data_IF_841842800669
#
_entry.id   IF_841842800669
#
_cell.length_a   1.000
_cell.length_b   1.000
_cell.length_c   1.000
_cell.angle_alpha   90.00
_cell.angle_beta   90.00
_cell.angle_gamma   90.00
#
_symmetry.space_group_name_H-M   'P 1'
#
loop_
_entity.id
_entity.type
_entity.pdbx_description
1 polymer ?
#
# COMPACT_ATOMS: atom_id res chain seq x y z
N UNK A 1 -3.61 -9.33 -36.64
CA UNK A 1 -4.19 -9.65 -35.74
C UNK A 1 -3.83 -8.62 -34.67
N UNK A 2 -5.21 -7.96 -34.18
CA UNK A 2 -4.97 -6.55 -33.18
C UNK A 2 -5.41 -6.71 -31.78
N UNK A 3 -5.23 -7.91 -31.36
CA UNK A 3 -5.94 -8.21 -30.11
C UNK A 3 -4.44 -8.94 -29.41
N UNK A 4 -3.19 -8.14 -29.34
CA UNK A 4 -2.21 -8.08 -28.18
C UNK A 4 -1.60 -6.82 -27.51
N UNK A 5 -2.95 -6.37 -27.20
CA UNK A 5 -2.70 -5.26 -26.02
C UNK A 5 -2.25 -6.30 -24.75
N UNK A 6 -1.00 -5.74 -24.20
CA UNK A 6 -0.77 -6.42 -22.44
C UNK A 6 -1.74 -5.60 -22.00
N UNK A 7 -2.52 -6.94 -20.79
CA UNK A 7 -3.56 -6.73 -19.83
C UNK A 7 -3.33 -5.69 -19.03
N UNK A 8 -4.07 -4.79 -18.77
CA UNK A 8 -4.14 -3.80 -17.90
C UNK A 8 -3.47 -3.65 -16.61
N UNK A 9 -2.58 -4.72 -16.23
CA UNK A 9 -1.45 -4.85 -14.92
C UNK A 9 -0.62 -4.78 -15.43
N UNK A 10 -0.34 -5.40 -16.87
CA UNK A 10 1.15 -5.36 -17.51
C UNK A 10 1.39 -4.06 -17.68
N UNK A 11 0.33 -3.06 -18.06
CA UNK A 11 0.88 -1.72 -18.29
C UNK A 11 0.99 -1.01 -16.84
N UNK A 12 0.10 -1.12 -15.92
CA UNK A 12 0.16 -0.61 -14.60
C UNK A 12 1.55 -0.33 -13.80
N UNK A 13 2.51 -1.61 -14.25
CA UNK A 13 3.57 -1.73 -13.83
C UNK A 13 4.60 -0.44 -14.15
N UNK A 14 4.43 -0.04 -15.47
CA UNK A 14 4.94 0.67 -16.41
C UNK A 14 4.86 1.77 -15.77
N UNK A 15 3.66 2.86 -14.92
CA UNK A 15 3.75 3.88 -14.42
C UNK A 15 3.34 4.08 -12.82
N UNK A 16 3.38 2.65 -12.45
CA UNK A 16 3.29 2.61 -10.74
C UNK A 16 4.24 1.86 -9.86
N UNK A 17 5.03 2.46 -9.65
CA UNK A 17 5.85 1.80 -8.42
C UNK A 17 5.73 1.58 -6.85
N UNK A 18 4.61 2.27 -6.53
CA UNK A 18 4.64 2.15 -5.16
C UNK A 18 2.77 2.23 -4.72
N UNK A 19 2.49 1.91 -4.05
CA UNK A 19 0.73 1.77 -3.66
C UNK A 19 1.02 2.04 -2.26
N UNK A 20 0.06 3.59 -1.59
CA UNK A 20 0.39 3.31 -0.24
C UNK A 20 -1.15 3.19 0.20
N UNK A 21 -1.89 1.96 0.27
CA UNK A 21 -3.11 1.88 0.52
C UNK A 21 -3.42 2.30 2.27
N UNK A 22 -4.08 3.26 2.19
CA UNK A 22 -4.82 3.85 3.90
C UNK A 22 -6.36 3.02 4.15
N UNK A 23 -6.40 1.83 4.79
CA UNK A 23 -7.75 1.14 5.13
C UNK A 23 -8.37 0.92 4.29
N UNK A 24 -8.31 0.68 2.88
CA UNK A 24 -9.10 0.58 1.87
C UNK A 24 -9.58 -0.97 1.65
N UNK A 25 -10.87 -0.97 2.37
CA UNK A 25 -11.80 -2.30 2.58
C UNK A 25 -12.06 -3.28 1.47
N UNK A 26 -12.30 -2.80 0.35
CA UNK A 26 -12.52 -3.44 -1.03
C UNK A 26 -11.27 -4.56 -0.84
N UNK A 27 -10.06 -4.53 -0.39
CA UNK A 27 -9.07 -5.40 -0.50
C UNK A 27 -9.46 -6.21 0.55
N UNK A 28 -10.15 -6.83 1.13
CA UNK A 28 -11.24 -7.93 2.06
C UNK A 28 -11.99 -8.48 1.20
N UNK A 29 -12.51 -8.06 0.46
CA UNK A 29 -12.78 -8.88 -1.29
C UNK A 29 -12.42 -9.12 -2.61
N UNK A 30 -11.32 -8.61 -2.54
CA UNK A 30 -10.39 -8.26 -3.99
C UNK A 30 -9.33 -10.13 -3.68
N UNK A 31 -9.50 -10.74 -4.89
CA UNK A 31 -9.14 -12.36 -4.80
C UNK A 31 -7.57 -12.34 -4.79
N UNK A 32 -7.14 -13.56 -4.17
CA UNK A 32 -5.82 -13.41 -4.24
C UNK A 32 -5.14 -13.16 -5.15
N UNK A 33 -5.52 -13.80 -6.82
CA UNK A 33 -4.56 -13.65 -7.45
C UNK A 33 -4.44 -11.92 -7.88
N UNK A 34 -5.45 -11.62 -7.75
CA UNK A 34 -5.71 -9.80 -7.85
C UNK A 34 -4.36 -9.12 -6.96
N UNK A 35 -4.43 -9.90 -5.50
CA UNK A 35 -3.36 -8.99 -4.90
C UNK A 35 -2.16 -9.62 -5.10
N UNK A 36 -1.72 -10.94 -5.00
CA UNK A 36 -0.54 -11.19 -5.66
C UNK A 36 -0.19 -10.34 -7.06
N UNK A 37 -0.80 -9.74 -7.99
CA UNK A 37 -0.09 -8.86 -8.89
C UNK A 37 0.77 -8.16 -8.60
N UNK A 38 0.21 -6.98 -7.80
CA UNK A 38 1.54 -6.55 -7.19
C UNK A 38 2.47 -6.91 -6.80
N UNK A 39 3.28 -8.15 -6.49
CA UNK A 39 4.48 -8.29 -5.89
C UNK A 39 4.69 -9.06 -7.25
N UNK A 40 4.27 -9.66 -8.28
CA UNK A 40 4.44 -10.27 -9.31
C UNK A 40 4.84 -9.11 -10.26
N UNK A 41 3.94 -7.71 -10.29
CA UNK A 41 4.93 -6.79 -11.04
C UNK A 41 5.75 -5.85 -10.54
N UNK A 42 6.23 -6.31 -9.41
CA UNK A 42 7.05 -5.35 -8.39
C UNK A 42 6.74 -4.24 -7.84
N UNK A 43 5.49 -3.98 -7.54
CA UNK A 43 4.87 -2.69 -6.74
C UNK A 43 5.38 -2.54 -5.58
N UNK A 44 5.64 -1.94 -4.80
CA UNK A 44 5.62 -2.18 -3.27
C UNK A 44 4.71 -1.41 -2.66
N UNK A 45 4.27 -2.02 -1.83
CA UNK A 45 2.88 -1.70 -1.15
C UNK A 45 3.61 -1.50 0.66
N UNK A 46 2.84 0.08 0.82
CA UNK A 46 2.70 0.31 2.44
C UNK A 46 1.31 0.82 2.99
N UNK A 47 0.95 -0.74 3.34
CA UNK A 47 -0.74 -0.36 4.35
C UNK A 47 -0.48 0.32 5.79
N UNK A 48 -0.93 1.43 5.60
CA UNK A 48 -1.18 2.18 6.43
C UNK A 48 -2.91 2.12 7.61
N UNK A 49 -2.45 1.61 8.65
CA UNK A 49 -4.23 1.83 9.58
C UNK A 49 -3.99 2.69 10.65
N UNK A 50 -4.44 3.00 11.32
CA UNK A 50 -5.34 3.72 12.44
C UNK A 50 -5.16 2.24 13.63
N UNK A 51 -4.18 2.64 14.87
CA UNK A 51 -4.79 1.53 16.10
C UNK A 51 -6.21 1.72 16.75
N UNK A 52 -6.87 2.73 16.27
CA UNK A 52 -8.39 2.73 16.56
C UNK A 52 -9.03 1.70 15.29
N UNK A 53 -8.91 1.95 13.84
CA UNK A 53 -9.04 1.32 12.91
C UNK A 53 -9.37 -0.12 13.03
N UNK A 54 -10.00 -1.31 13.78
CA UNK A 54 -10.46 -2.96 13.30
C UNK A 54 -10.07 -3.25 11.97
N UNK A 55 -10.76 -2.92 11.37
CA UNK A 55 -11.28 -3.24 9.45
C UNK A 55 -9.94 -2.63 8.89
N UNK A 56 -9.24 -1.91 9.21
CA UNK A 56 -7.69 -1.10 8.57
C UNK A 56 -6.57 -2.49 9.18
N UNK A 57 -6.97 -3.02 9.85
CA UNK A 57 -5.45 -3.82 10.64
C UNK A 57 -6.23 -5.24 9.92
N UNK A 58 -6.95 -5.77 9.82
CA UNK A 58 -7.44 -6.92 8.79
C UNK A 58 -6.91 -6.84 7.35
N UNK A 59 -7.48 -5.59 7.09
CA UNK A 59 -6.76 -5.52 5.07
C UNK A 59 -5.27 -5.20 5.19
N UNK A 60 -4.66 -4.41 6.03
CA UNK A 60 -3.14 -4.72 6.25
C UNK A 60 -2.24 -5.67 6.88
N UNK A 61 -3.17 -6.82 7.34
CA UNK A 61 -2.56 -8.28 7.60
C UNK A 61 -2.77 -8.69 6.47
N UNK A 62 -3.92 -8.99 5.47
CA UNK A 62 -4.18 -9.35 4.26
C UNK A 62 -3.27 -8.95 2.95
N UNK A 63 -3.07 -7.59 2.89
CA UNK A 63 -2.22 -6.98 2.28
C UNK A 63 -0.70 -7.81 2.19
N UNK A 64 -0.20 -8.34 3.99
CA UNK A 64 1.09 -8.57 4.29
C UNK A 64 1.17 -10.11 4.03
N UNK A 65 0.04 -10.90 4.14
CA UNK A 65 -0.40 -11.99 3.36
C UNK A 65 0.04 -12.52 2.13
N UNK A 66 -0.40 -11.70 1.63
CA UNK A 66 -1.22 -12.32 -0.03
C UNK A 66 0.08 -11.16 -1.03
N UNK A 67 0.30 -9.92 -0.48
CA UNK A 67 0.78 -9.56 -1.59
C UNK A 67 1.97 -8.86 -0.95
N UNK A 68 2.89 -9.44 -0.47
CA UNK A 68 4.50 -8.91 0.11
C UNK A 68 4.19 -7.46 0.90
N UNK A 69 3.62 -6.55 1.56
CA UNK A 69 3.50 -5.41 1.69
C UNK A 69 4.30 -5.23 3.45
N UNK A 70 4.31 -3.83 3.34
CA UNK A 70 4.80 -3.31 4.76
C UNK A 70 3.65 -3.30 5.27
N UNK A 71 3.40 -2.79 6.49
CA UNK A 71 2.36 -2.32 7.27
C UNK A 71 2.77 -1.86 8.58
N UNK A 72 2.08 -0.36 8.78
CA UNK A 72 2.06 0.13 9.79
C UNK A 72 0.88 0.75 10.15
N UNK A 73 0.94 0.96 11.74
CA UNK A 73 -0.25 1.19 12.70
C UNK A 73 0.08 2.67 13.02
N UNK A 74 -0.74 3.39 12.90
CA UNK A 74 -0.27 4.80 13.86
C UNK A 74 -1.69 5.14 14.98
N UNK A 75 -1.30 6.02 15.87
CA UNK A 75 -2.04 6.72 16.86
C UNK A 75 -3.54 6.77 16.05
N UNK A 76 -4.80 6.63 16.02
CA UNK A 76 -5.52 7.22 15.67
C UNK A 76 -6.92 6.44 15.01
N UNK A 77 -8.10 7.06 14.23
CA UNK A 77 -9.02 6.03 13.61
C UNK A 77 -8.72 5.59 12.10
N UNK A 78 -9.94 5.51 11.67
CA UNK A 78 -10.01 5.02 9.79
C UNK A 78 -8.89 6.49 9.83
N UNK A 79 -9.35 7.44 9.58
CA UNK A 79 -8.65 8.22 8.98
C UNK A 79 -7.44 8.71 9.62
N UNK A 80 -6.58 7.84 9.51
CA UNK A 80 -5.71 8.07 10.27
C UNK A 80 -4.36 9.43 10.31
N UNK A 81 -4.27 10.09 8.90
CA UNK A 81 -3.82 11.04 8.39
C UNK A 81 -4.31 12.10 8.56
N UNK A 82 -5.30 12.08 9.06
CA UNK A 82 -6.21 13.95 10.10
C UNK A 82 -5.48 13.23 11.55
N UNK A 83 -5.52 12.26 11.88
CA UNK A 83 -5.36 11.88 13.41
C UNK A 83 -3.70 12.52 14.16
N UNK A 84 -3.12 11.85 13.31
CA UNK A 84 -1.51 11.91 13.29
C UNK A 84 -0.90 12.62 11.61
N UNK A 85 -0.99 13.42 11.54
CA UNK A 85 -0.21 13.73 10.07
C UNK A 85 1.13 13.78 9.90
N UNK A 86 1.43 14.42 11.01
CA UNK A 86 3.36 14.49 10.87
C UNK A 86 3.73 13.11 10.86
N UNK A 87 3.40 12.26 11.81
CA UNK A 87 4.22 10.74 11.79
C UNK A 87 3.53 9.86 10.51
N UNK A 88 2.11 10.10 10.07
CA UNK A 88 1.84 9.63 8.52
C UNK A 88 3.01 9.77 7.15
N UNK A 89 2.71 11.49 7.41
CA UNK A 89 3.72 12.36 6.22
C UNK A 89 4.84 11.21 6.18
N UNK A 90 5.81 11.46 7.70
CA UNK A 90 7.10 10.80 7.92
C UNK A 90 6.84 9.01 6.92
N UNK A 91 6.13 8.77 7.91
CA UNK A 91 5.91 7.26 7.38
C UNK A 91 6.14 6.50 6.03
N UNK A 92 5.10 7.86 4.70
CA UNK A 92 5.07 7.69 3.66
C UNK A 92 6.54 8.08 3.14
N UNK A 93 7.39 9.27 3.34
CA UNK A 93 8.08 9.82 3.19
C UNK A 93 9.98 8.70 3.06
N UNK A 94 9.46 8.36 4.31
CA UNK A 94 10.75 7.14 4.42
C UNK A 94 10.22 6.04 3.46
N UNK A 95 9.54 5.39 3.61
CA UNK A 95 8.93 4.16 2.59
C UNK A 95 9.34 4.24 0.95
N UNK A 96 8.97 5.88 0.61
CA UNK A 96 9.36 6.59 -0.93
C UNK A 96 10.82 6.74 -0.95
N UNK A 97 11.66 6.49 -0.07
CA UNK A 97 12.70 6.50 -0.08
C UNK A 97 13.02 8.40 0.34
N UNK A 98 12.36 9.23 0.14
CA UNK A 98 12.44 10.68 0.39
C UNK A 98 12.81 11.03 1.60
N UNK A 99 14.14 10.80 2.29
CA UNK A 99 14.40 11.24 3.30
C UNK A 99 15.92 10.60 4.19
N UNK A 100 16.51 9.74 3.17
CA UNK A 100 17.93 8.81 2.91
C UNK A 100 18.76 10.32 2.88
N UNK A 101 19.76 10.73 3.81
CA UNK A 101 21.01 11.17 3.64
C UNK A 101 20.77 12.50 3.06
N UNK A 102 20.57 13.60 3.86
CA UNK A 102 21.84 14.75 3.55
C UNK A 102 22.98 14.69 4.79
N UNK A 103 24.15 14.05 4.18
CA UNK A 103 25.28 14.12 4.37
C UNK A 103 25.79 15.63 4.43
N UNK A 104 26.20 16.13 5.99
CA UNK A 104 27.10 16.96 5.97
C UNK A 104 28.62 16.74 6.34
#
# INVERSE_FOLDING_TARGET
SWLQGASPMEDMATYVSIWVPVAPYSVLSASDSQLRSLLVNNIGVLAIHGDGDRSGRQVSERLVDVADADSVELEGGHAVYLSSPEEFVETVLDFIGVGGERMF
#
